data_IF_139993082906
#
_entry.id   IF_139993082906
#
_cell.length_a   1.000
_cell.length_b   1.000
_cell.length_c   1.000
_cell.angle_alpha   90.00
_cell.angle_beta   90.00
_cell.angle_gamma   90.00
#
_symmetry.space_group_name_H-M   'P 1'
#
loop_
_entity.id
_entity.type
_entity.pdbx_description
1 polymer ?
#
# COMPACT_ATOMS: atom_id res chain seq x y z
N UNK A 1 18.81 -3.74 27.49
CA UNK A 1 17.15 -5.00 27.69
C UNK A 1 16.14 -4.33 28.68
N UNK A 2 15.13 -4.36 27.95
CA UNK A 2 14.20 -3.05 28.01
C UNK A 2 13.30 -3.97 29.08
N UNK A 3 12.59 -3.45 30.28
CA UNK A 3 11.76 -4.06 31.08
C UNK A 3 12.38 -3.78 32.59
N UNK A 4 11.84 -2.62 33.30
CA UNK A 4 12.15 -1.98 34.76
C UNK A 4 13.04 -3.13 35.51
N UNK A 5 12.99 -4.49 35.40
CA UNK A 5 13.85 -5.33 35.95
C UNK A 5 15.32 -6.00 34.95
N UNK A 6 15.08 -5.64 34.02
CA UNK A 6 16.26 -6.46 33.26
C UNK A 6 16.34 -7.77 33.20
N UNK A 7 15.22 -8.37 33.08
CA UNK A 7 14.85 -9.68 33.18
C UNK A 7 15.34 -10.86 32.40
N UNK A 8 16.75 -10.51 31.61
CA UNK A 8 17.54 -11.29 30.75
C UNK A 8 16.52 -11.77 29.48
N UNK A 9 16.67 -12.85 28.38
CA UNK A 9 16.48 -13.43 27.79
C UNK A 9 15.42 -14.63 28.25
N UNK A 10 14.16 -14.76 28.08
CA UNK A 10 13.24 -15.84 28.00
C UNK A 10 14.03 -17.06 28.35
N UNK A 11 13.87 -17.54 29.97
CA UNK A 11 14.18 -18.61 30.35
C UNK A 11 13.28 -20.15 29.50
N UNK A 12 14.02 -21.07 29.15
CA UNK A 12 13.45 -22.34 28.71
C UNK A 12 11.78 -22.78 29.39
N UNK A 13 12.00 -22.86 30.28
CA UNK A 13 10.71 -23.06 30.80
C UNK A 13 9.41 -21.99 30.10
N UNK A 14 10.13 -20.83 30.28
CA UNK A 14 9.19 -19.27 29.90
C UNK A 14 8.94 -19.49 28.54
N UNK A 15 9.87 -19.97 27.50
CA UNK A 15 9.66 -20.29 25.97
C UNK A 15 8.95 -21.54 26.00
N UNK A 16 8.94 -22.42 26.55
CA UNK A 16 8.07 -23.65 26.19
C UNK A 16 6.71 -23.55 26.60
N UNK A 17 6.72 -22.49 27.59
CA UNK A 17 5.21 -22.20 28.10
C UNK A 17 4.47 -21.29 26.71
N UNK A 18 5.40 -20.11 26.36
CA UNK A 18 4.45 -19.38 25.26
C UNK A 18 4.72 -19.97 24.00
N UNK A 19 5.30 -21.00 23.36
CA UNK A 19 4.94 -21.80 22.52
C UNK A 19 3.88 -23.07 22.57
N UNK A 20 3.63 -23.50 23.70
CA UNK A 20 2.26 -24.11 23.77
C UNK A 20 1.30 -23.21 24.10
N UNK A 21 1.28 -22.07 24.51
CA UNK A 21 -0.01 -21.65 24.34
C UNK A 21 -0.35 -21.33 22.94
N UNK A 22 0.87 -20.98 21.86
CA UNK A 22 0.49 -20.79 21.10
C UNK A 22 0.04 -21.67 20.08
N UNK A 23 0.69 -23.19 20.45
CA UNK A 23 0.12 -24.31 19.88
C UNK A 23 -0.92 -24.95 19.73
N UNK A 24 -1.68 -24.07 21.05
CA UNK A 24 -2.91 -24.57 21.82
C UNK A 24 -4.33 -23.25 21.27
N UNK A 25 -3.75 -22.26 20.62
CA UNK A 25 -4.99 -21.59 20.14
C UNK A 25 -4.60 -20.85 18.52
N UNK A 26 -4.74 -22.07 17.76
CA UNK A 26 -5.03 -22.20 16.01
C UNK A 26 -5.64 -20.96 15.42
N UNK A 27 -6.10 -20.09 16.13
CA UNK A 27 -6.42 -18.52 15.71
C UNK A 27 -5.04 -17.63 15.46
N UNK A 28 -3.89 -17.99 15.88
CA UNK A 28 -2.38 -17.55 15.95
C UNK A 28 -2.10 -17.62 14.46
N UNK A 29 -2.42 -16.83 13.53
CA UNK A 29 -1.65 -16.63 12.46
C UNK A 29 0.03 -16.63 12.13
N UNK A 30 -0.10 -15.46 12.77
CA UNK A 30 1.33 -14.50 12.37
C UNK A 30 2.06 -14.47 14.38
N UNK A 31 3.65 -14.97 14.22
CA UNK A 31 4.30 -14.82 15.51
C UNK A 31 5.07 -13.88 16.01
N UNK A 32 5.24 -12.58 16.26
CA UNK A 32 6.20 -11.60 16.76
C UNK A 32 7.39 -11.97 17.73
N UNK A 33 8.76 -11.96 16.83
CA UNK A 33 9.88 -11.82 18.31
C UNK A 33 10.09 -10.45 17.91
N UNK A 34 9.93 -10.13 19.35
CA UNK A 34 10.54 -8.44 19.78
C UNK A 34 11.16 -8.84 21.59
N UNK A 35 10.96 -6.91 22.06
CA UNK A 35 11.37 -7.21 23.28
C UNK A 35 12.74 -6.24 23.37
N UNK A 36 13.74 -7.05 23.43
CA UNK A 36 14.68 -6.34 23.48
C UNK A 36 15.04 -6.48 22.32
N UNK A 37 16.25 -7.45 21.55
CA UNK A 37 16.40 -7.62 20.38
C UNK A 37 16.43 -9.05 19.90
N UNK A 38 15.94 -9.54 19.16
CA UNK A 38 15.90 -11.13 19.15
C UNK A 38 17.19 -11.77 18.30
N UNK A 39 17.86 -10.35 17.33
CA UNK A 39 19.24 -10.90 16.65
C UNK A 39 19.81 -10.80 17.46
N UNK A 40 19.93 -10.53 18.65
CA UNK A 40 21.11 -10.74 19.80
C UNK A 40 21.23 -11.94 20.21
N UNK A 41 19.86 -12.44 20.06
CA UNK A 41 20.14 -14.33 20.25
C UNK A 41 20.99 -14.97 19.25
N UNK A 42 21.93 -16.27 19.85
CA UNK A 42 22.81 -16.83 18.90
C UNK A 42 22.09 -17.58 18.15
N UNK A 43 22.13 -17.68 16.92
CA UNK A 43 22.32 -18.18 15.96
C UNK A 43 21.86 -19.88 16.52
N UNK A 44 22.03 -19.96 17.24
CA UNK A 44 21.60 -22.01 17.48
C UNK A 44 20.53 -21.74 18.53
N UNK A 45 20.49 -20.70 19.39
CA UNK A 45 19.02 -20.62 20.17
C UNK A 45 17.91 -19.92 18.87
N UNK A 46 18.09 -19.05 18.42
CA UNK A 46 17.04 -18.88 17.20
C UNK A 46 16.51 -20.08 16.56
N UNK A 47 17.67 -20.90 15.92
CA UNK A 47 17.16 -22.19 14.78
C UNK A 47 16.41 -22.73 16.18
N UNK A 48 16.51 -22.84 17.39
CA UNK A 48 15.86 -23.49 18.38
C UNK A 48 14.09 -23.30 18.06
N UNK A 49 14.36 -21.63 18.45
CA UNK A 49 12.94 -21.40 18.13
C UNK A 49 12.21 -21.31 17.08
N UNK A 50 12.73 -21.34 16.01
CA UNK A 50 12.62 -21.18 14.64
C UNK A 50 12.05 -22.37 14.08
N UNK A 51 12.33 -23.68 14.48
CA UNK A 51 12.66 -25.03 14.41
C UNK A 51 11.02 -25.16 15.09
N UNK A 52 11.11 -24.63 16.47
CA UNK A 52 9.60 -25.42 17.44
C UNK A 52 7.93 -24.59 16.53
N UNK A 53 8.61 -23.24 16.04
CA UNK A 53 7.42 -22.54 15.45
C UNK A 53 7.52 -23.08 13.93
N UNK A 54 8.03 -23.82 13.38
CA UNK A 54 7.84 -24.93 12.10
C UNK A 54 7.12 -25.74 12.48
N UNK A 55 6.93 -26.51 13.94
CA UNK A 55 6.19 -27.83 14.09
C UNK A 55 4.47 -27.36 14.53
N UNK A 56 4.37 -26.03 14.39
CA UNK A 56 2.84 -25.15 14.76
C UNK A 56 2.00 -25.07 13.35
N UNK A 57 1.52 -25.85 13.19
CA UNK A 57 0.96 -25.48 11.45
C UNK A 57 -0.06 -24.38 11.35
N UNK A 58 -0.85 -24.02 11.76
CA UNK A 58 -1.66 -22.66 12.36
C UNK A 58 -0.69 -21.58 11.94
N UNK A 59 0.78 -21.67 12.18
CA UNK A 59 1.60 -20.47 12.44
C UNK A 59 2.13 -20.21 10.87
N UNK A 60 1.71 -19.41 10.30
CA UNK A 60 1.93 -19.31 8.84
C UNK A 60 3.45 -17.86 8.94
N UNK A 61 2.75 -17.10 9.53
CA UNK A 61 4.04 -15.83 9.36
C UNK A 61 4.70 -16.02 10.85
N UNK A 62 6.14 -15.93 10.73
CA UNK A 62 7.18 -15.29 11.87
C UNK A 62 7.73 -14.16 11.15
N UNK A 63 7.34 -12.67 12.59
CA UNK A 63 8.12 -11.54 12.28
C UNK A 63 8.96 -11.27 12.97
N UNK A 64 10.44 -10.62 12.83
CA UNK A 64 10.78 -10.10 13.85
C UNK A 64 11.16 -8.70 13.64
N UNK A 65 11.22 -8.03 15.04
CA UNK A 65 11.12 -7.13 15.16
C UNK A 65 12.99 -6.54 15.60
N UNK A 66 14.09 -5.80 15.10
CA UNK A 66 15.24 -5.53 15.45
C UNK A 66 15.75 -4.19 14.88
N UNK A 67 16.84 -4.47 15.46
CA UNK A 67 17.96 -3.02 15.18
C UNK A 67 19.37 -3.11 14.86
N UNK A 68 19.43 -4.79 15.09
CA UNK A 68 21.20 -5.25 14.99
C UNK A 68 21.31 -4.61 13.94
N UNK A 69 20.74 -5.01 12.40
CA UNK A 69 21.50 -4.82 11.01
C UNK A 69 21.84 -3.05 11.48
N UNK A 70 21.11 -2.24 11.58
CA UNK A 70 21.53 -1.33 11.98
C UNK A 70 22.55 -0.32 12.62
N UNK A 71 22.67 -1.58 13.79
CA UNK A 71 23.85 -0.89 15.20
C UNK A 71 25.03 -2.17 14.90
N UNK A 72 24.65 -3.61 14.69
CA UNK A 72 26.14 -4.32 14.49
C UNK A 72 26.08 -5.23 12.94
N UNK A 73 25.78 -4.61 12.25
CA UNK A 73 25.41 -5.04 10.72
C UNK A 73 26.34 -6.66 10.45
N UNK A 74 27.46 -6.92 11.32
CA UNK A 74 28.45 -8.03 11.42
C UNK A 74 27.80 -9.20 12.05
N UNK A 75 26.67 -9.13 12.61
CA UNK A 75 25.69 -10.30 13.04
C UNK A 75 25.21 -10.72 12.34
N UNK A 76 24.98 -9.82 11.49
CA UNK A 76 24.29 -10.63 9.88
C UNK A 76 25.57 -11.71 9.44
N UNK A 77 25.37 -12.76 9.63
CA UNK A 77 26.24 -14.15 9.41
C UNK A 77 25.45 -15.20 8.70
N UNK A 78 26.76 -15.60 8.29
CA UNK A 78 25.51 -16.91 7.63
C UNK A 78 24.88 -18.00 8.31
N UNK A 79 25.48 -17.98 9.60
CA UNK A 79 24.99 -19.12 10.76
C UNK A 79 23.64 -18.71 11.08
N UNK A 80 23.53 -17.12 10.87
CA UNK A 80 22.17 -16.46 11.53
C UNK A 80 20.99 -16.47 10.05
N UNK A 81 21.58 -16.42 9.21
CA UNK A 81 21.02 -16.20 8.14
C UNK A 81 20.18 -17.71 8.01
N UNK A 82 21.25 -18.60 8.26
CA UNK A 82 20.33 -20.30 8.28
C UNK A 82 19.61 -20.66 9.28
N UNK A 83 20.01 -19.93 10.46
CA UNK A 83 18.96 -19.94 11.54
C UNK A 83 17.52 -19.40 11.36
N UNK A 84 17.59 -18.32 10.85
CA UNK A 84 16.46 -17.80 10.14
C UNK A 84 15.43 -18.24 9.85
N UNK A 85 16.58 -18.99 8.76
CA UNK A 85 15.47 -20.07 7.66
C UNK A 85 15.11 -21.32 7.92
N UNK A 86 15.37 -21.90 9.09
CA UNK A 86 15.53 -22.90 9.79
C UNK A 86 13.92 -23.14 10.01
N UNK A 87 13.29 -22.49 10.37
CA UNK A 87 11.50 -22.88 10.60
C UNK A 87 10.87 -22.99 9.44
N UNK A 88 11.35 -22.82 7.81
CA UNK A 88 10.81 -23.12 6.80
C UNK A 88 9.25 -21.73 6.38
N UNK A 89 9.00 -21.60 7.41
CA UNK A 89 7.75 -20.45 7.71
C UNK A 89 8.25 -18.82 6.57
N UNK A 90 7.17 -18.19 6.09
CA UNK A 90 7.49 -16.37 5.52
C UNK A 90 8.00 -16.02 6.43
N UNK A 91 8.97 -15.17 6.49
CA UNK A 91 9.65 -14.61 7.58
C UNK A 91 9.78 -12.97 6.94
N UNK A 92 9.06 -12.11 7.68
CA UNK A 92 9.51 -10.77 7.99
C UNK A 92 10.27 -10.45 8.78
N UNK A 93 11.38 -9.32 8.67
CA UNK A 93 12.11 -8.28 9.49
C UNK A 93 11.67 -7.14 9.41
N UNK A 94 10.80 -6.80 10.83
CA UNK A 94 10.97 -4.82 10.81
C UNK A 94 12.31 -4.48 11.18
N UNK A 95 12.89 -3.78 9.94
CA UNK A 95 14.66 -2.77 10.65
C UNK A 95 14.11 -1.79 11.48
N UNK A 96 14.69 -1.62 12.87
CA UNK A 96 14.38 -0.31 12.93
C UNK A 96 15.52 0.82 12.76
N UNK A 97 15.15 1.95 12.22
CA UNK A 97 16.29 2.59 11.86
C UNK A 97 15.07 4.01 12.00
N UNK A 98 15.74 5.18 12.05
CA UNK A 98 15.17 6.52 12.70
C UNK A 98 15.42 7.64 11.30
N UNK A 99 16.75 7.50 10.94
CA UNK A 99 17.57 8.43 10.45
C UNK A 99 18.49 8.05 8.94
N UNK A 100 18.53 8.57 7.87
CA UNK A 100 18.90 7.69 6.47
C UNK A 100 20.32 7.53 6.91
N UNK A 101 21.14 8.52 7.68
CA UNK A 101 22.38 8.26 7.96
C UNK A 101 22.65 7.10 8.93
N UNK A 102 21.69 6.26 9.66
CA UNK A 102 21.95 5.11 9.69
C UNK A 102 21.93 3.80 8.78
N UNK A 103 21.74 4.50 7.67
CA UNK A 103 21.64 3.44 6.47
C UNK A 103 22.92 2.88 5.66
N UNK A 104 24.26 2.66 6.55
CA UNK A 104 25.79 3.24 6.20
C UNK A 104 25.99 2.05 4.89
N UNK A 105 26.96 2.11 4.45
CA UNK A 105 27.27 0.86 3.70
C UNK A 105 26.84 -0.55 3.94
N UNK A 106 27.54 -0.88 5.27
CA UNK A 106 27.74 -2.07 6.03
C UNK A 106 26.10 -2.32 6.34
N UNK A 107 25.12 -1.65 7.00
CA UNK A 107 24.06 -1.33 6.85
C UNK A 107 23.23 -2.05 5.59
N UNK A 108 23.73 -1.16 4.66
CA UNK A 108 23.13 -1.64 3.01
C UNK A 108 23.35 -3.41 2.75
N UNK A 109 25.16 -3.64 2.80
CA UNK A 109 24.95 -4.63 3.01
C UNK A 109 24.97 -5.97 3.39
N UNK A 110 24.40 -5.82 4.92
CA UNK A 110 23.57 -6.63 5.82
C UNK A 110 22.26 -6.97 5.07
N UNK A 111 21.20 -6.04 4.82
CA UNK A 111 20.06 -5.65 4.40
C UNK A 111 20.61 -7.03 3.23
N UNK A 112 20.91 -6.19 2.07
CA UNK A 112 21.18 -7.04 1.24
C UNK A 112 21.42 -8.68 1.25
N UNK A 113 22.21 -9.22 1.94
CA UNK A 113 22.00 -10.48 2.54
C UNK A 113 20.55 -11.16 3.07
N UNK A 114 19.88 -10.48 3.66
CA UNK A 114 18.67 -10.65 4.70
C UNK A 114 17.77 -10.82 3.19
N UNK A 115 17.26 -9.82 2.26
CA UNK A 115 16.82 -10.22 0.96
C UNK A 115 17.30 -11.15 0.13
N UNK A 116 18.60 -11.59 0.01
CA UNK A 116 18.90 -11.96 -0.62
C UNK A 116 18.34 -13.71 -0.59
N UNK A 117 18.31 -13.47 0.99
CA UNK A 117 17.84 -15.22 1.79
C UNK A 117 16.01 -15.45 1.57
N UNK A 118 15.11 -14.65 0.99
CA UNK A 118 13.84 -14.25 0.86
C UNK A 118 13.57 -13.82 2.38
N UNK A 119 14.08 -13.21 2.90
CA UNK A 119 13.16 -12.52 4.34
C UNK A 119 12.68 -11.48 3.52
N UNK A 120 11.27 -11.24 3.85
CA UNK A 120 10.89 -9.93 3.55
C UNK A 120 11.09 -8.87 4.51
N UNK A 121 11.53 -7.47 4.02
CA UNK A 121 11.58 -6.65 5.30
C UNK A 121 10.81 -5.86 5.13
N UNK A 122 10.67 -4.92 6.40
CA UNK A 122 9.73 -4.13 6.94
C UNK A 122 11.00 -2.83 7.56
N UNK A 123 10.32 -1.74 6.88
CA UNK A 123 10.95 -0.36 8.01
C UNK A 123 9.85 -0.33 9.65
N UNK A 124 10.29 -0.27 10.61
CA UNK A 124 10.00 0.83 11.20
C UNK A 124 10.81 2.31 12.18
N UNK A 125 10.16 2.97 12.62
CA UNK A 125 10.51 3.98 12.38
C UNK A 125 10.16 4.81 13.81
N UNK A 126 10.45 5.60 14.10
CA UNK A 126 9.70 6.68 15.97
C UNK A 126 10.18 8.02 15.25
N UNK A 127 9.05 9.01 14.98
CA UNK A 127 8.95 10.43 15.03
C UNK A 127 9.32 11.03 15.71
N UNK A 128 10.43 11.54 16.07
CA UNK A 128 11.50 11.87 17.23
C UNK A 128 12.17 13.47 17.05
N UNK A 129 11.44 14.20 17.70
CA UNK A 129 12.02 15.79 18.09
C UNK A 129 13.29 15.90 17.85
N UNK A 130 13.92 16.77 16.74
CA UNK A 130 15.14 17.08 16.67
C UNK A 130 16.20 16.29 15.71
N UNK A 131 15.55 14.71 15.42
CA UNK A 131 15.87 13.72 14.38
C UNK A 131 15.29 13.89 13.20
N UNK A 132 14.07 13.71 13.13
CA UNK A 132 13.87 13.11 11.85
C UNK A 132 11.65 13.88 12.24
N UNK A 133 11.61 14.79 12.46
CA UNK A 133 10.91 15.71 12.80
C UNK A 133 10.67 16.73 12.06
N UNK A 134 11.05 16.59 10.22
CA UNK A 134 10.32 17.04 8.98
C UNK A 134 10.20 16.01 8.36
N UNK A 135 9.56 16.51 7.20
CA UNK A 135 9.15 15.52 5.90
C UNK A 135 10.34 15.87 4.64
N UNK A 136 11.29 16.27 5.17
CA UNK A 136 12.61 15.93 4.12
C UNK A 136 12.99 14.89 4.38
N UNK A 137 13.37 14.82 5.55
CA UNK A 137 14.23 13.57 6.54
C UNK A 137 14.13 12.35 6.26
N UNK A 138 12.52 12.61 6.54
CA UNK A 138 11.58 11.34 6.79
C UNK A 138 11.78 11.02 5.33
N UNK A 139 11.23 11.86 3.77
CA UNK A 139 11.46 11.53 2.82
C UNK A 139 12.67 10.52 1.99
N UNK A 140 13.58 11.21 2.70
CA UNK A 140 15.03 10.36 2.38
C UNK A 140 15.47 9.35 3.09
N UNK A 141 14.64 9.48 4.47
CA UNK A 141 14.60 8.02 5.26
C UNK A 141 13.72 6.69 4.40
N UNK A 142 12.69 7.07 3.81
CA UNK A 142 11.85 6.02 3.35
C UNK A 142 11.96 5.93 1.97
N UNK A 143 12.61 6.75 1.10
CA UNK A 143 13.42 6.43 -0.13
C UNK A 143 14.94 5.60 -0.02
N UNK A 144 15.61 5.88 0.99
CA UNK A 144 16.63 4.74 1.66
C UNK A 144 16.29 3.39 1.54
N UNK A 145 14.79 3.37 2.18
CA UNK A 145 14.24 1.95 2.71
C UNK A 145 14.14 1.48 1.50
N UNK A 146 13.25 2.10 0.64
CA UNK A 146 12.98 1.16 -0.79
C UNK A 146 14.11 0.74 -1.61
N UNK A 147 14.94 1.96 -1.94
CA UNK A 147 16.64 1.30 -2.29
C UNK A 147 16.88 0.57 -1.95
N UNK A 148 16.81 -0.26 -0.76
CA UNK A 148 17.73 -1.64 -0.39
C UNK A 148 16.75 -2.50 0.06
N UNK A 149 15.65 -2.36 -0.90
CA UNK A 149 14.74 -3.56 -0.94
C UNK A 149 13.78 -3.48 0.92
N UNK A 150 13.22 -2.56 1.55
CA UNK A 150 12.86 -2.69 2.73
C UNK A 150 11.95 -1.63 2.11
N UNK A 151 10.32 -2.38 2.94
CA UNK A 151 9.08 -1.33 2.77
C UNK A 151 8.85 -0.60 3.89
N UNK A 152 8.63 0.75 3.62
CA UNK A 152 8.37 1.64 3.93
C UNK A 152 7.00 0.72 5.27
N UNK A 153 7.20 0.83 6.31
CA UNK A 153 6.19 0.18 7.26
C UNK A 153 5.14 0.94 8.30
N UNK A 154 6.06 1.04 9.40
CA UNK A 154 5.02 1.75 10.42
C UNK A 154 6.25 3.19 10.76
N UNK A 155 5.63 4.39 11.08
CA UNK A 155 5.89 5.25 11.59
C UNK A 155 5.83 5.20 12.62
N UNK A 156 6.26 5.37 14.12
CA UNK A 156 5.68 5.52 15.00
C UNK A 156 5.30 7.48 16.30
N UNK A 157 4.19 7.45 16.30
CA UNK A 157 3.99 8.39 17.39
C UNK A 157 4.79 8.05 18.65
N UNK A 158 5.97 9.09 19.42
CA UNK A 158 6.53 8.60 20.65
C UNK A 158 5.59 8.05 21.79
N UNK A 159 5.89 6.93 22.33
CA UNK A 159 5.39 6.32 23.40
C UNK A 159 5.36 7.12 24.29
N UNK A 160 4.41 7.01 25.30
CA UNK A 160 4.82 7.77 26.64
C UNK A 160 5.59 6.76 27.80
N UNK A 161 6.70 6.71 27.02
CA UNK A 161 8.01 5.97 27.77
C UNK A 161 8.57 6.88 29.05
N UNK A 162 9.36 6.38 30.08
CA UNK A 162 9.65 7.14 30.99
C UNK A 162 11.22 7.97 30.68
N UNK A 163 11.01 9.22 30.81
CA UNK A 163 12.84 9.55 30.10
C UNK A 163 12.59 10.06 28.46
N UNK A 164 11.46 9.49 27.70
CA UNK A 164 11.76 9.87 26.39
C UNK A 164 10.75 11.49 26.52
N UNK A 165 10.31 12.28 26.96
CA UNK A 165 9.69 13.76 27.04
C UNK A 165 10.33 14.39 26.17
N UNK A 166 11.44 14.28 25.95
CA UNK A 166 12.11 15.60 25.44
C UNK A 166 12.51 15.26 23.70
N UNK A 167 11.95 13.99 23.18
CA UNK A 167 11.68 13.48 21.78
C UNK A 167 10.46 13.29 21.21
N UNK A 168 9.16 14.05 22.16
CA UNK A 168 7.84 13.61 21.68
C UNK A 168 7.56 15.16 21.03
N UNK A 169 6.67 14.83 20.16
CA UNK A 169 5.77 15.72 19.48
C UNK A 169 4.11 16.11 19.76
N UNK A 170 3.87 16.64 19.44
CA UNK A 170 1.68 16.93 19.12
C UNK A 170 1.81 15.87 18.38
N UNK A 171 0.45 14.86 18.07
CA UNK A 171 -0.06 14.34 17.36
C UNK A 171 -0.52 15.26 16.17
N UNK A 172 -0.97 16.66 16.23
CA UNK A 172 -0.78 17.95 15.47
C UNK A 172 -0.18 17.76 14.44
N UNK A 173 1.60 18.04 14.93
CA UNK A 173 2.85 18.46 14.57
C UNK A 173 2.91 16.74 13.87
N UNK A 174 2.64 15.80 13.92
CA UNK A 174 2.90 14.72 13.62
C UNK A 174 2.08 14.71 12.17
N UNK A 175 0.99 15.16 12.55
CA UNK A 175 -0.14 14.49 11.59
C UNK A 175 0.58 15.81 10.12
N UNK A 176 0.56 17.08 10.69
CA UNK A 176 1.45 17.87 9.77
C UNK A 176 2.24 17.44 9.03
N UNK A 177 3.44 16.91 9.72
CA UNK A 177 4.61 16.03 8.52
C UNK A 177 4.23 15.25 7.75
N UNK A 178 3.42 14.21 8.41
CA UNK A 178 3.12 13.45 7.76
C UNK A 178 2.05 14.06 6.03
N UNK A 179 1.55 14.81 6.47
CA UNK A 179 0.62 15.70 5.47
C UNK A 179 1.76 16.35 4.27
N UNK A 180 2.60 17.14 5.01
CA UNK A 180 3.56 17.45 3.86
C UNK A 180 4.56 16.04 3.30
N UNK A 181 4.84 14.89 3.90
CA UNK A 181 5.71 13.86 3.66
C UNK A 181 4.55 13.05 2.35
N UNK A 182 3.32 12.81 2.19
CA UNK A 182 2.68 12.51 1.50
C UNK A 182 2.44 13.19 0.53
N UNK A 183 3.04 14.95 0.31
CA UNK A 183 3.21 15.03 -1.01
C UNK A 183 4.51 14.90 -2.17
N UNK A 184 5.67 14.25 -1.21
CA UNK A 184 6.91 14.39 -1.53
C UNK A 184 7.13 13.04 -2.13
N UNK A 185 6.35 11.95 -1.69
CA UNK A 185 6.30 10.42 -1.60
C UNK A 185 5.54 9.84 -2.34
N UNK A 186 6.16 8.65 -3.37
CA UNK A 186 5.05 7.84 -3.73
C UNK A 186 4.31 7.06 -2.95
N UNK A 187 2.98 6.17 -3.24
CA UNK A 187 2.42 5.51 -2.38
C UNK A 187 3.72 4.13 -1.83
N UNK A 188 4.73 3.61 -2.66
CA UNK A 188 5.25 2.77 -2.13
C UNK A 188 6.31 3.17 -1.62
N UNK A 189 6.71 4.43 -1.08
CA UNK A 189 7.61 5.20 0.08
C UNK A 189 6.78 5.77 1.29
N UNK A 190 5.09 5.71 1.60
CA UNK A 190 4.80 6.06 2.76
C UNK A 190 4.51 5.02 3.47
N UNK A 191 4.94 5.26 4.76
CA UNK A 191 4.47 4.69 5.98
C UNK A 191 3.31 5.12 6.26
N UNK A 192 2.81 3.72 7.40
CA UNK A 192 1.20 4.17 8.41
C UNK A 192 2.23 5.14 9.47
N UNK A 193 1.35 6.14 9.36
CA UNK A 193 1.96 6.98 11.21
C UNK A 193 0.63 6.22 12.35
N UNK A 194 1.47 5.67 12.96
CA UNK A 194 0.92 4.60 14.02
C UNK A 194 1.08 5.54 15.53
N UNK A 195 -0.39 5.32 16.18
CA UNK A 195 -0.46 5.58 17.49
C UNK A 195 -0.85 4.61 18.55
N UNK A 196 0.61 3.84 19.66
CA UNK A 196 0.22 2.85 20.24
C UNK A 196 -0.54 3.52 21.52
N UNK A 197 -1.99 3.20 21.53
CA UNK A 197 -2.06 3.22 22.66
C UNK A 197 -2.48 2.83 23.98
N UNK A 198 -1.99 3.48 25.29
CA UNK A 198 -1.98 3.30 26.29
C UNK A 198 -2.87 2.35 26.77
N UNK A 199 -2.53 1.48 27.65
CA UNK A 199 -2.70 0.47 28.21
C UNK A 199 -3.22 -1.03 27.27
N UNK A 200 -2.71 -0.63 26.16
CA UNK A 200 -2.24 -1.66 25.29
C UNK A 200 -3.98 -2.11 24.74
N UNK A 201 -4.67 -1.48 24.24
CA UNK A 201 -5.51 -1.08 23.50
C UNK A 201 -4.87 -0.97 21.72
N UNK A 202 -3.65 -1.45 21.08
CA UNK A 202 -3.74 -1.66 20.24
C UNK A 202 -3.13 -0.40 19.19
N UNK A 203 -2.54 -0.86 17.85
CA UNK A 203 -2.18 0.37 17.17
C UNK A 203 -2.83 0.63 16.36
N UNK A 204 -2.84 2.32 16.33
CA UNK A 204 -4.11 3.37 15.54
C UNK A 204 -3.68 3.41 14.55
N UNK A 205 -3.74 4.03 13.29
CA UNK A 205 -3.36 4.62 12.29
C UNK A 205 -3.82 5.98 12.50
N UNK A 206 -3.11 7.09 12.94
CA UNK A 206 -3.21 8.81 13.62
C UNK A 206 -2.86 9.59 12.31
N UNK A 207 -2.58 9.14 10.75
CA UNK A 207 -2.71 9.65 9.67
C UNK A 207 -3.83 10.81 9.47
N UNK A 208 -3.50 11.87 8.99
CA UNK A 208 -4.50 12.44 8.10
C UNK A 208 -5.81 11.56 7.52
N UNK A 209 -6.80 11.86 8.03
CA UNK A 209 -7.90 11.09 7.21
C UNK A 209 -8.20 11.70 6.07
N UNK A 210 -8.09 11.08 4.99
CA UNK A 210 -8.39 11.57 3.42
C UNK A 210 -9.86 11.59 2.83
N UNK A 211 -10.55 11.65 3.92
CA UNK A 211 -11.90 11.05 3.63
C UNK A 211 -13.37 11.70 4.75
N UNK A 212 -13.86 12.64 4.60
CA UNK A 212 -14.76 13.12 5.57
C UNK A 212 -16.42 12.91 4.84
N UNK A 213 -17.22 12.47 5.29
CA UNK A 213 -18.50 12.55 4.88
C UNK A 213 -19.73 13.62 5.32
N UNK A 214 -19.63 14.35 4.31
CA UNK A 214 -20.80 15.37 4.77
C UNK A 214 -22.22 15.11 4.59
N UNK A 215 -23.00 13.96 3.79
CA UNK A 215 -23.97 13.60 3.71
C UNK A 215 -24.10 12.11 3.22
N UNK A 216 -25.66 11.40 3.67
CA UNK A 216 -24.94 10.35 2.31
C UNK A 216 -24.74 9.79 1.41
N UNK A 217 -23.92 9.21 0.88
CA UNK A 217 -23.03 9.28 -0.11
C UNK A 217 -22.59 10.35 -0.53
N UNK A 218 -22.31 11.42 0.05
CA UNK A 218 -21.32 12.64 -0.23
C UNK A 218 -20.33 12.86 1.11
N UNK A 219 -19.04 12.56 -0.01
CA UNK A 219 -17.74 12.93 0.93
C UNK A 219 -16.91 14.53 0.04
N UNK A 220 -15.96 14.67 1.44
CA UNK A 220 -15.14 15.68 0.89
C UNK A 220 -13.78 14.81 1.49
N UNK A 221 -13.42 14.82 -0.15
CA UNK A 221 -11.90 13.81 -0.28
C UNK A 221 -10.90 14.51 -0.44
N UNK A 222 -9.69 14.46 0.57
CA UNK A 222 -8.42 14.92 0.46
C UNK A 222 -7.82 14.57 -0.92
N UNK A 223 -7.25 15.18 -2.10
CA UNK A 223 -6.54 14.80 -3.10
C UNK A 223 -4.70 14.50 -2.62
N UNK A 224 -4.01 14.30 -3.45
CA UNK A 224 -2.66 14.52 -3.36
C UNK A 224 -1.95 15.45 -2.90
N UNK A 225 -2.84 16.74 -2.97
CA UNK A 225 -2.10 17.96 -1.93
C UNK A 225 -3.16 18.37 -1.36
N UNK A 226 -3.56 17.70 -0.82
CA UNK A 226 -4.49 18.03 0.48
C UNK A 226 -5.56 18.79 0.15
N UNK A 227 -5.63 19.16 -0.88
CA UNK A 227 -6.79 20.32 -1.95
C UNK A 227 -8.26 19.20 -1.45
N UNK A 228 -9.53 19.61 -0.87
CA UNK A 228 -10.46 19.29 -0.58
C UNK A 228 -11.44 19.28 -2.23
N UNK A 229 -11.68 17.88 -1.85
CA UNK A 229 -12.77 17.01 -3.77
C UNK A 229 -13.43 16.58 -3.17
N UNK A 230 -14.88 17.17 -3.34
CA UNK A 230 -16.59 16.63 -3.47
C UNK A 230 -16.16 15.42 -4.49
N UNK A 231 -16.63 14.17 -3.84
CA UNK A 231 -16.92 13.08 -4.18
C UNK A 231 -18.55 12.90 -3.71
N UNK A 232 -19.09 12.09 -5.05
CA UNK A 232 -20.42 11.55 -4.71
C UNK A 232 -20.78 10.41 -5.12
N UNK A 233 -20.96 9.61 -4.30
CA UNK A 233 -20.84 8.00 -4.91
C UNK A 233 -22.05 7.85 -5.54
N UNK A 234 -22.42 7.15 -6.71
CA UNK A 234 -23.87 6.97 -7.20
C UNK A 234 -24.14 7.80 -7.90
N UNK A 235 -23.18 9.11 -8.25
CA UNK A 235 -23.11 9.87 -9.77
C UNK A 235 -23.58 8.46 -11.24
N UNK A 236 -25.14 8.29 -10.97
CA UNK A 236 -24.93 8.09 -12.24
C UNK A 236 -24.32 9.02 -13.05
N UNK A 237 -23.67 8.78 -14.48
CA UNK A 237 -23.05 10.01 -15.04
C UNK A 237 -24.59 10.06 -16.25
N UNK A 238 -25.75 10.98 -15.41
CA UNK A 238 -26.52 11.37 -16.52
C UNK A 238 -25.76 11.98 -17.52
N UNK A 239 -25.86 11.11 -18.85
CA UNK A 239 -26.10 11.29 -19.88
C UNK A 239 -27.22 12.19 -20.35
N UNK A 240 -27.42 13.29 -20.92
CA UNK A 240 -28.54 13.83 -21.35
C UNK A 240 -29.07 12.93 -22.49
N UNK A 241 -30.09 12.02 -22.38
CA UNK A 241 -30.60 11.61 -23.49
C UNK A 241 -31.21 12.71 -24.57
N UNK A 242 -30.39 12.38 -25.93
CA UNK A 242 -30.49 13.07 -27.04
C UNK A 242 -31.94 12.93 -27.33
N UNK A 243 -32.90 14.40 -27.14
CA UNK A 243 -34.51 14.71 -27.14
C UNK A 243 -34.41 15.15 -28.68
N UNK A 244 -34.62 14.30 -29.41
CA UNK A 244 -34.76 14.66 -30.86
C UNK A 244 -34.43 13.00 -31.49
N UNK A 245 -34.96 12.72 -32.98
CA UNK A 245 -34.28 11.51 -33.95
C UNK A 245 -32.71 11.87 -34.29
N UNK A 246 -32.07 11.79 -33.13
CA UNK A 246 -30.88 11.25 -33.96
C UNK A 246 -30.19 9.79 -33.95
N UNK A 247 -29.69 10.13 -34.94
CA UNK A 247 -29.09 8.92 -36.21
C UNK A 247 -27.94 8.31 -34.69
N UNK A 248 -27.70 6.93 -35.26
CA UNK A 248 -26.77 6.54 -34.15
C UNK A 248 -25.60 6.70 -34.42
N UNK A 249 -24.83 7.30 -35.35
CA UNK A 249 -23.75 7.43 -35.76
C UNK A 249 -23.80 9.18 -35.13
N UNK A 250 -24.54 9.83 -34.87
CA UNK A 250 -24.66 11.44 -34.46
C UNK A 250 -24.45 11.20 -32.96
N UNK A 251 -25.11 10.38 -32.30
CA UNK A 251 -25.05 9.77 -30.85
C UNK A 251 -23.82 9.61 -30.63
N UNK A 252 -22.96 8.66 -31.48
CA UNK A 252 -21.48 8.13 -30.92
C UNK A 252 -20.92 9.18 -31.34
N UNK A 253 -20.94 10.64 -32.67
CA UNK A 253 -20.20 11.76 -32.66
C UNK A 253 -20.17 12.37 -31.20
N UNK A 254 -21.44 12.98 -31.06
CA UNK A 254 -21.39 13.39 -29.30
C UNK A 254 -21.14 12.58 -28.15
N UNK A 255 -20.82 11.61 -27.82
CA UNK A 255 -20.37 10.89 -27.21
C UNK A 255 -19.04 10.76 -27.18
N UNK A 256 -18.80 10.81 -28.45
CA UNK A 256 -16.88 11.26 -28.69
C UNK A 256 -16.24 12.43 -28.74
N UNK A 257 -17.50 13.21 -28.82
CA UNK A 257 -16.72 14.56 -28.61
C UNK A 257 -16.82 15.12 -27.05
N UNK A 258 -17.91 14.64 -26.27
CA UNK A 258 -17.71 14.54 -24.75
C UNK A 258 -16.72 14.13 -23.74
N UNK A 259 -16.34 12.90 -24.77
CA UNK A 259 -15.51 11.62 -23.48
C UNK A 259 -14.24 11.55 -23.79
N UNK A 260 -14.35 11.47 -25.59
CA UNK A 260 -13.06 10.80 -26.37
C UNK A 260 -11.72 11.64 -26.09
N UNK A 261 -11.72 13.04 -25.22
CA UNK A 261 -10.33 13.63 -25.06
C UNK A 261 -9.48 14.18 -25.88
N UNK A 262 -10.16 13.72 -27.76
CA UNK A 262 -9.75 14.18 -28.76
C UNK A 262 -8.91 15.66 -29.01
N UNK A 263 -7.97 15.52 -29.21
CA UNK A 263 -6.91 16.81 -30.15
C UNK A 263 -7.36 17.60 -31.17
N UNK A 264 -8.56 16.96 -31.80
CA UNK A 264 -9.21 17.18 -33.40
C UNK A 264 -10.63 16.71 -32.75
N UNK A 265 -11.20 18.34 -33.77
CA UNK A 265 -12.47 18.42 -33.63
C UNK A 265 -13.30 17.49 -33.93
N UNK A 266 -14.46 16.23 -33.07
CA UNK A 266 -14.95 15.05 -33.98
C UNK A 266 -15.65 15.02 -35.26
N UNK A 267 -16.31 16.69 -35.29
CA UNK A 267 -16.88 16.48 -36.71
C UNK A 267 -15.61 16.79 -37.80
N UNK A 268 -14.67 16.92 -37.82
CA UNK A 268 -13.44 16.88 -38.90
C UNK A 268 -13.19 15.32 -39.23
N UNK A 269 -12.94 14.23 -38.30
CA UNK A 269 -13.01 13.12 -38.30
C UNK A 269 -13.89 11.71 -39.28
N UNK A 270 -13.53 11.53 -40.52
CA UNK A 270 -14.41 10.77 -41.15
C UNK A 270 -15.12 9.37 -40.15
N UNK A 271 -15.92 8.67 -41.05
CA UNK A 271 -16.67 7.05 -39.88
C UNK A 271 -15.11 6.74 -40.00
N UNK A 272 -14.08 6.17 -40.98
CA UNK A 272 -13.11 5.54 -41.37
C UNK A 272 -12.24 5.54 -40.26
N UNK A 273 -12.06 7.02 -39.77
CA UNK A 273 -10.72 7.55 -39.16
C UNK A 273 -10.22 6.43 -37.95
N UNK A 274 -9.15 6.35 -37.82
CA UNK A 274 -8.43 5.67 -36.76
C UNK A 274 -8.70 6.45 -35.63
N UNK A 275 -9.60 6.36 -34.60
CA UNK A 275 -9.46 7.22 -33.89
C UNK A 275 -8.43 7.19 -32.54
N UNK A 276 -7.67 5.79 -32.15
CA UNK A 276 -6.97 5.66 -31.47
C UNK A 276 -5.66 6.58 -32.10
N UNK A 277 -5.15 6.86 -33.55
CA UNK A 277 -4.28 7.76 -33.90
C UNK A 277 -4.81 9.18 -33.94
N UNK A 278 -6.08 9.29 -34.06
CA UNK A 278 -6.69 10.63 -33.68
C UNK A 278 -6.37 11.04 -31.83
N UNK A 279 -5.87 10.40 -31.52
CA UNK A 279 -5.73 10.66 -29.67
C UNK A 279 -6.38 9.91 -28.49
N UNK A 280 -7.99 8.99 -29.46
CA UNK A 280 -8.41 8.56 -28.39
C UNK A 280 -7.33 7.88 -27.22
N UNK A 281 -7.36 7.79 -25.88
CA UNK A 281 -6.77 7.13 -24.75
C UNK A 281 -7.36 5.91 -24.55
N UNK A 282 -6.70 4.87 -23.85
CA UNK A 282 -7.53 3.76 -23.27
C UNK A 282 -8.47 4.21 -22.43
N UNK A 283 -8.48 5.25 -21.68
CA UNK A 283 -9.20 5.54 -20.21
C UNK A 283 -10.08 6.34 -20.95
N UNK A 284 -10.28 6.55 -21.69
CA UNK A 284 -11.23 7.40 -23.01
C UNK A 284 -12.24 6.70 -23.86
N UNK A 285 -11.86 5.62 -24.10
CA UNK A 285 -12.16 4.36 -25.11
C UNK A 285 -13.23 3.54 -23.66
N UNK A 286 -12.79 3.61 -22.62
CA UNK A 286 -13.68 3.19 -21.45
C UNK A 286 -15.00 4.16 -21.13
N UNK A 287 -14.41 5.59 -20.93
CA UNK A 287 -15.58 6.30 -20.91
C UNK A 287 -16.50 6.46 -21.68
N UNK A 288 -16.27 6.29 -22.92
CA UNK A 288 -16.72 6.17 -23.95
C UNK A 288 -17.71 5.08 -24.20
N UNK A 289 -17.50 3.66 -23.67
CA UNK A 289 -18.08 2.42 -24.05
C UNK A 289 -19.28 2.71 -22.59
N UNK A 290 -19.10 3.21 -21.71
CA UNK A 290 -20.14 3.30 -20.75
C UNK A 290 -20.66 4.24 -21.09
N UNK A 291 -20.12 5.62 -21.77
CA UNK A 291 -21.59 6.27 -22.16
C UNK A 291 -22.02 5.44 -23.37
N UNK A 292 -21.84 4.64 -24.29
CA UNK A 292 -22.64 3.93 -25.19
C UNK A 292 -23.60 2.90 -24.85
N UNK A 293 -23.19 2.53 -23.14
CA UNK A 293 -23.80 1.17 -23.00
C UNK A 293 -25.25 2.38 -22.13
N UNK A 294 -24.70 3.41 -21.86
CA UNK A 294 -26.44 4.39 -21.14
C UNK A 294 -27.29 4.53 -22.41
N UNK A 295 -26.65 5.25 -23.38
CA UNK A 295 -26.86 5.76 -24.31
C UNK A 295 -28.24 4.89 -25.00
N UNK A 296 -27.31 3.73 -25.16
CA UNK A 296 -28.37 2.49 -25.86
C UNK A 296 -28.91 1.63 -25.27
N UNK A 297 -29.10 1.78 -24.25
CA UNK A 297 -29.27 0.90 -22.75
C UNK A 297 -28.74 -0.56 -23.33
N UNK A 298 -27.65 -0.87 -23.61
CA UNK A 298 -26.63 -2.15 -23.90
C UNK A 298 -25.84 -2.39 -22.51
N UNK A 299 -25.30 -3.05 -22.79
CA UNK A 299 -24.11 -3.88 -22.01
C UNK A 299 -22.99 -4.41 -23.54
N UNK A 300 -21.63 -4.07 -23.39
CA UNK A 300 -20.54 -4.84 -23.80
C UNK A 300 -20.46 -5.96 -23.77
N UNK A 301 -20.47 -7.06 -24.20
CA UNK A 301 -19.77 -8.67 -24.14
C UNK A 301 -18.49 -8.87 -23.89
N UNK A 302 -17.86 -9.07 -23.26
CA UNK A 302 -16.69 -9.36 -23.38
C UNK A 302 -15.89 -9.25 -24.15
N UNK A 303 -16.08 -10.07 -25.18
CA UNK A 303 -15.38 -9.81 -26.30
C UNK A 303 -15.41 -9.12 -27.45
N UNK A 304 -16.49 -8.11 -27.27
CA UNK A 304 -16.53 -7.03 -28.07
C UNK A 304 -15.77 -5.80 -27.33
N UNK A 305 -14.88 -5.73 -26.06
CA UNK A 305 -13.97 -5.34 -25.10
C UNK A 305 -12.54 -5.10 -25.52
N UNK A 306 -12.77 -4.97 -27.03
CA UNK A 306 -11.18 -4.63 -27.44
C UNK A 306 -10.96 -3.75 -28.84
N UNK A 307 -9.89 -3.49 -28.75
CA UNK A 307 -9.40 -2.07 -29.71
C UNK A 307 -10.14 -2.47 -30.96
N UNK A 308 -10.41 -2.96 -31.67
CA UNK A 308 -11.24 -3.01 -32.59
C UNK A 308 -12.52 -2.77 -32.76
N UNK A 309 -13.63 -2.41 -31.95
CA UNK A 309 -14.67 -2.29 -31.59
C UNK A 309 -14.85 -0.61 -31.65
N UNK A 310 -13.92 -0.26 -30.39
CA UNK A 310 -13.66 1.11 -30.64
C UNK A 310 -12.09 2.06 -31.77
N UNK A 311 -12.19 1.18 -32.70
CA UNK A 311 -11.07 1.43 -33.36
C UNK A 311 -11.48 2.75 -34.43
N UNK A 312 -12.85 3.28 -34.65
CA UNK A 312 -13.51 4.01 -35.57
C UNK A 312 -14.76 4.59 -35.11
N UNK A 313 -15.22 5.40 -35.61
CA UNK A 313 -16.92 5.94 -35.77
C UNK A 313 -17.40 4.65 -35.77
N UNK A 314 -17.69 4.10 -37.09
CA UNK A 314 -17.86 3.11 -37.85
C UNK A 314 -17.97 1.77 -37.23
N UNK A 315 -16.88 1.26 -36.43
CA UNK A 315 -16.72 0.11 -35.87
C UNK A 315 -17.31 0.13 -34.37
N UNK A 316 -17.37 1.22 -34.27
CA UNK A 316 -18.45 1.31 -32.91
C UNK A 316 -19.66 1.52 -33.21
N UNK A 317 -20.35 1.84 -34.31
CA UNK A 317 -21.47 2.08 -35.06
C UNK A 317 -21.94 0.67 -35.26
N UNK A 318 -21.16 -0.37 -35.64
CA UNK A 318 -21.28 -2.02 -36.23
C UNK A 318 -21.23 -2.60 -34.92
N UNK A 319 -20.88 -2.17 -33.96
CA UNK A 319 -20.79 -3.02 -32.63
C UNK A 319 -21.85 -2.69 -31.95
N UNK A 320 -22.09 -1.24 -31.58
CA UNK A 320 -23.42 -1.21 -31.01
C UNK A 320 -25.00 -1.89 -31.48
N UNK A 321 -25.02 -1.89 -32.85
CA UNK A 321 -26.10 -2.13 -34.13
C UNK A 321 -26.39 -3.72 -33.63
N UNK A 322 -24.71 -4.04 -33.78
CA UNK A 322 -24.88 -5.68 -33.38
C UNK A 322 -25.87 -5.62 -31.74
N UNK A 323 -25.11 -5.81 -31.17
CA UNK A 323 -25.50 -5.44 -29.88
C UNK A 323 -27.21 -5.23 -29.10
N UNK A 324 -27.72 -3.83 -29.92
CA UNK A 324 -28.90 -3.71 -30.10
C UNK A 324 -29.76 -4.57 -30.83
N UNK A 325 -29.34 -5.13 -31.94
CA UNK A 325 -29.96 -6.30 -32.99
C UNK A 325 -30.44 -7.54 -32.56
N UNK A 326 -29.35 -8.24 -31.67
CA UNK A 326 -29.48 -9.27 -30.85
C UNK A 326 -30.59 -9.23 -30.16
N UNK A 327 -30.81 -7.61 -29.48
CA UNK A 327 -31.88 -7.48 -28.47
C UNK A 327 -33.26 -7.68 -29.07
N UNK A 328 -33.31 -7.71 -30.15
CA UNK A 328 -35.01 -7.33 -30.94
C UNK A 328 -34.84 -9.03 -31.15
N UNK A 329 -33.97 -9.83 -31.57
CA UNK A 329 -34.48 -11.03 -31.84
C UNK A 329 -34.97 -12.24 -30.34
N UNK A 330 -34.48 -11.79 -29.27
CA UNK A 330 -34.88 -12.21 -27.93
C UNK A 330 -36.11 -11.93 -27.01
#
# INVERSE_FOLDING_TARGET
>A
MVGPQGDGNLGPEALKKALDYIRDDVRIWEVILTGGDPLILSPRRLREVMRELATIDHVRIVRIHTRVPAVDPQRISDDLLEALRSGGKTLYLALHVNHARELTSEVRAACARLTATRVNLVSQSVLLKGVNDNADTLADLMRSFVEIGVKPYYLHHPDMAPGTGHFRLTIAEGQAIMQDLRNKLSGLCLPHYILDLPGGHGKVEIGTGALRQIEPNRYIVLDRLGQEQLYEGNRSIEFERPTGEKTMNETIRALLAKLGGLPVAVDTLTNDADLYAAGLSSFASVQLMLGLEEAFDMEFPDNLLNRKSFASIAAIEATVATIVGDRKVA
#
